data_IF_028875836631
#
_entry.id   IF_028875836631
#
_cell.length_a   1.000
_cell.length_b   1.000
_cell.length_c   1.000
_cell.angle_alpha   90.00
_cell.angle_beta   90.00
_cell.angle_gamma   90.00
#
_symmetry.space_group_name_H-M   'P 1'
#
loop_
_entity.id
_entity.type
_entity.pdbx_description
1 polymer ?
#
# COMPACT_ATOMS: atom_id res chain seq x y z
N UNK A 1 -0.08 -2.09 -13.56
CA UNK A 1 0.45 -3.13 -13.99
C UNK A 1 1.97 -3.15 -12.62
N UNK A 2 1.63 -4.63 -12.00
CA UNK A 2 2.80 -4.41 -10.66
C UNK A 2 3.29 -5.74 -10.63
N UNK A 3 4.74 -5.79 -10.42
CA UNK A 3 5.30 -7.45 -9.77
C UNK A 3 6.11 -6.75 -9.16
N UNK A 4 6.85 -8.01 -8.18
CA UNK A 4 7.77 -8.38 -7.29
C UNK A 4 8.90 -9.27 -6.79
N UNK A 5 10.02 -9.32 -6.67
CA UNK A 5 10.54 -10.94 -6.24
C UNK A 5 10.17 -11.26 -4.60
N UNK A 6 9.98 -12.20 -4.33
CA UNK A 6 9.19 -12.98 -3.32
C UNK A 6 9.42 -12.54 -2.08
N UNK A 7 8.27 -12.26 -1.48
CA UNK A 7 8.39 -11.78 0.29
C UNK A 7 8.47 -12.28 0.93
N UNK A 8 7.87 -13.43 1.03
CA UNK A 8 7.60 -14.52 1.83
C UNK A 8 7.86 -15.98 1.03
N UNK A 9 7.97 -17.20 1.99
CA UNK A 9 8.85 -18.60 1.58
C UNK A 9 7.48 -19.30 1.30
N UNK A 10 6.06 -19.19 1.19
CA UNK A 10 5.32 -19.73 1.17
C UNK A 10 4.97 -19.24 -0.39
N UNK A 11 4.84 -20.03 -1.02
CA UNK A 11 4.49 -19.74 -2.99
C UNK A 11 3.43 -19.47 -3.29
N UNK A 12 2.23 -20.17 -2.76
CA UNK A 12 0.77 -19.51 -2.82
C UNK A 12 0.67 -18.23 -1.95
N UNK A 13 0.97 -17.99 -0.64
CA UNK A 13 0.87 -16.63 0.08
C UNK A 13 1.56 -15.55 -1.13
N UNK A 14 2.79 -15.98 -1.58
CA UNK A 14 3.31 -14.90 -2.55
C UNK A 14 2.24 -14.67 -3.85
N UNK A 15 1.80 -15.34 -4.03
CA UNK A 15 0.84 -15.02 -5.40
C UNK A 15 -0.02 -14.58 -5.02
N UNK A 16 -0.84 -14.79 -3.72
CA UNK A 16 -2.01 -13.41 -2.99
C UNK A 16 -1.57 -12.62 -3.16
N UNK A 17 -0.41 -12.27 -2.43
CA UNK A 17 -0.06 -10.81 -1.97
C UNK A 17 0.36 -10.10 -3.87
N UNK A 18 1.59 -10.64 -4.27
CA UNK A 18 1.52 -9.80 -5.63
C UNK A 18 -0.18 -9.65 -6.76
N UNK A 19 -0.72 -10.35 -6.69
CA UNK A 19 -2.21 -10.01 -7.02
C UNK A 19 -2.82 -8.79 -6.29
N UNK A 20 -3.02 -9.00 -5.07
CA UNK A 20 -3.66 -7.96 -4.21
C UNK A 20 -2.97 -6.41 -4.37
N UNK A 21 -1.59 -6.74 -4.30
CA UNK A 21 -0.87 -5.45 -4.79
C UNK A 21 -1.15 -4.72 -6.31
N UNK A 22 -0.54 -5.87 -7.28
CA UNK A 22 -1.45 -5.33 -8.52
C UNK A 22 -2.63 -4.80 -8.60
N UNK A 23 -3.81 -5.53 -8.06
CA UNK A 23 -5.62 -5.03 -7.84
C UNK A 23 -5.25 -3.68 -7.43
N UNK A 24 -4.52 -3.62 -6.54
CA UNK A 24 -4.46 -2.24 -5.72
C UNK A 24 -4.77 -0.78 -6.16
N UNK A 25 -3.79 -0.62 -7.26
CA UNK A 25 -3.86 0.47 -8.29
C UNK A 25 -5.13 1.08 -9.06
N UNK A 26 -6.07 0.16 -9.39
CA UNK A 26 -7.17 -0.11 -9.65
C UNK A 26 -8.07 0.66 -8.49
N UNK A 27 -8.66 -0.26 -7.76
CA UNK A 27 -8.84 0.35 -6.54
C UNK A 27 -9.02 1.27 -5.79
N UNK A 28 -7.14 2.13 -5.88
CA UNK A 28 -6.87 3.35 -5.47
C UNK A 28 -7.31 4.72 -6.44
N UNK A 29 -7.86 4.37 -7.98
CA UNK A 29 -8.41 5.18 -8.00
C UNK A 29 -10.37 5.17 -8.48
N UNK A 30 -10.79 4.45 -7.36
CA UNK A 30 -12.11 4.27 -7.76
C UNK A 30 -12.82 3.08 -8.89
N UNK A 31 -12.12 2.43 -9.30
CA UNK A 31 -12.15 1.62 -10.25
C UNK A 31 -12.61 0.01 -9.73
N UNK A 32 -13.20 -0.39 -10.78
CA UNK A 32 -13.00 -2.09 -10.46
C UNK A 32 -12.61 -2.93 -11.61
N UNK A 33 -11.81 -3.32 -11.35
CA UNK A 33 -11.05 -5.09 -12.00
C UNK A 33 -11.56 -5.78 -12.72
N UNK A 34 -11.59 -5.83 -14.28
CA UNK A 34 -11.94 -6.26 -15.04
C UNK A 34 -11.50 -7.32 -15.90
N UNK A 35 -10.27 -7.43 -16.53
CA UNK A 35 -9.32 -8.11 -16.62
C UNK A 35 -7.84 -7.98 -16.23
N UNK A 36 -7.50 -9.58 -16.15
CA UNK A 36 -5.63 -9.29 -15.84
C UNK A 36 -5.00 -10.03 -16.52
N UNK A 37 -3.98 -9.88 -16.96
CA UNK A 37 -2.30 -10.72 -17.42
C UNK A 37 -1.49 -11.12 -16.41
N UNK A 38 -1.31 -12.54 -16.12
CA UNK A 38 -0.15 -12.92 -15.62
C UNK A 38 1.22 -12.58 -16.10
N UNK A 39 1.96 -11.47 -14.87
CA UNK A 39 3.45 -11.77 -15.30
C UNK A 39 4.19 -12.58 -14.89
N UNK A 40 5.08 -13.45 -15.29
CA UNK A 40 6.20 -14.35 -14.47
C UNK A 40 7.20 -14.32 -15.14
N UNK A 41 8.43 -14.16 -14.24
CA UNK A 41 10.12 -14.42 -14.65
C UNK A 41 10.27 -15.69 -13.32
N UNK A 42 11.02 -16.67 -13.61
CA UNK A 42 11.43 -17.54 -12.95
C UNK A 42 13.18 -18.23 -14.04
N UNK A 43 13.81 -18.84 -12.50
CA UNK A 43 14.55 -19.95 -13.29
C UNK A 43 14.61 -20.94 -13.46
N UNK A 44 14.07 -21.50 -14.47
CA UNK A 44 13.51 -22.42 -14.51
C UNK A 44 13.84 -23.63 -14.45
N UNK A 45 15.24 -23.55 -14.23
CA UNK A 45 16.35 -24.42 -13.92
C UNK A 45 16.27 -25.22 -12.16
N UNK A 46 15.94 -24.19 -11.69
CA UNK A 46 16.08 -24.35 -9.90
C UNK A 46 14.53 -23.87 -8.95
N UNK A 47 13.87 -23.31 -10.32
CA UNK A 47 11.91 -23.65 -9.11
C UNK A 47 11.53 -24.53 -9.70
N UNK A 48 10.83 -25.67 -9.16
CA UNK A 48 10.16 -26.90 -9.41
C UNK A 48 8.64 -25.86 -9.99
N UNK A 49 8.22 -27.32 -11.11
CA UNK A 49 7.20 -26.09 -11.35
C UNK A 49 5.73 -26.61 -10.33
N UNK A 50 5.49 -27.48 -9.32
CA UNK A 50 5.00 -27.48 -8.30
C UNK A 50 4.97 -25.57 -7.45
N UNK A 51 5.98 -25.41 -7.64
CA UNK A 51 5.99 -23.53 -6.74
C UNK A 51 5.64 -23.23 -7.83
N UNK A 52 6.07 -22.72 -9.37
CA UNK A 52 4.94 -22.28 -10.07
C UNK A 52 3.66 -22.40 -10.13
N UNK A 53 2.57 -23.39 -9.99
CA UNK A 53 1.62 -23.50 -10.10
C UNK A 53 0.97 -23.01 -8.70
N UNK A 54 1.78 -23.17 -7.54
CA UNK A 54 1.75 -22.56 -6.04
C UNK A 54 1.40 -21.17 -6.31
N UNK A 55 2.24 -20.49 -6.71
CA UNK A 55 2.72 -18.70 -6.84
C UNK A 55 0.63 -18.54 -8.07
N UNK A 56 1.03 -19.03 -9.08
CA UNK A 56 -0.42 -18.97 -10.23
C UNK A 56 -1.29 -19.42 -9.62
N UNK A 57 -1.87 -20.11 -8.56
CA UNK A 57 -3.05 -20.76 -7.84
C UNK A 57 -3.33 -19.52 -6.97
N UNK A 58 -2.37 -19.24 -6.01
CA UNK A 58 -2.02 -17.77 -5.77
C UNK A 58 -2.90 -16.38 -5.96
N UNK A 59 -2.39 -16.06 -7.30
CA UNK A 59 -2.67 -14.97 -7.90
C UNK A 59 -4.10 -15.39 -8.16
N UNK A 60 -4.60 -16.29 -9.02
CA UNK A 60 -5.75 -16.61 -9.73
C UNK A 60 -6.69 -16.54 -8.75
N UNK A 61 -6.56 -17.53 -7.12
CA UNK A 61 -7.49 -17.09 -5.92
C UNK A 61 -8.06 -15.81 -5.78
N UNK A 62 -6.78 -14.41 -5.79
CA UNK A 62 -7.57 -13.29 -5.01
C UNK A 62 -7.95 -12.78 -6.72
N UNK A 63 -7.64 -12.61 -8.00
CA UNK A 63 -8.22 -12.00 -9.37
C UNK A 63 -9.57 -12.64 -8.52
N UNK A 64 -10.06 -13.88 -8.12
CA UNK A 64 -11.41 -14.65 -8.34
C UNK A 64 -12.04 -13.70 -7.18
N UNK A 65 -11.49 -13.76 -5.98
CA UNK A 65 -12.07 -12.74 -4.99
C UNK A 65 -12.12 -11.34 -5.55
N UNK A 66 -11.58 -10.49 -6.42
CA UNK A 66 -11.96 -9.31 -7.03
C UNK A 66 -12.48 -9.56 -7.88
N UNK A 67 -13.51 -10.11 -8.27
CA UNK A 67 -13.98 -10.85 -9.85
C UNK A 67 -13.42 -10.26 -10.89
N UNK A 68 -12.16 -10.34 -11.03
CA UNK A 68 -11.70 -9.82 -12.23
C UNK A 68 -10.59 -11.38 -12.68
N UNK A 69 -11.03 -11.26 -14.17
CA UNK A 69 -10.63 -12.83 -14.70
C UNK A 69 -9.33 -12.75 -15.65
N UNK A 70 -8.70 -13.51 -15.35
CA UNK A 70 -7.51 -13.71 -15.79
C UNK A 70 -7.46 -14.61 -17.44
N UNK A 71 -7.56 -13.49 -17.86
CA UNK A 71 -7.28 -13.55 -19.56
C UNK A 71 -5.75 -14.52 -20.35
N UNK A 72 -4.92 -14.25 -19.69
CA UNK A 72 -3.52 -14.98 -20.08
C UNK A 72 -2.77 -14.07 -19.24
N UNK A 73 -1.18 -14.16 -20.12
CA UNK A 73 -0.06 -13.87 -19.57
C UNK A 73 1.06 -14.49 -20.16
N UNK A 74 2.33 -13.63 -19.48
CA UNK A 74 3.33 -14.17 -20.24
C UNK A 74 4.33 -14.62 -19.44
N UNK A 75 5.03 -15.38 -19.44
CA UNK A 75 6.25 -16.06 -18.49
C UNK A 75 7.54 -16.27 -19.69
N UNK A 76 8.65 -15.43 -18.63
CA UNK A 76 10.08 -15.46 -18.97
C UNK A 76 10.77 -16.21 -18.43
N UNK A 77 12.28 -16.54 -18.61
CA UNK A 77 13.19 -16.89 -18.00
C UNK A 77 14.05 -15.71 -17.58
N UNK A 78 14.48 -16.27 -16.35
CA UNK A 78 14.71 -14.80 -15.38
C UNK A 78 15.28 -15.33 -14.09
N UNK A 79 16.52 -14.93 -13.90
CA UNK A 79 17.65 -15.24 -12.70
C UNK A 79 16.91 -15.04 -11.27
N UNK A 80 15.76 -14.39 -11.16
CA UNK A 80 15.29 -13.78 -9.93
C UNK A 80 13.68 -14.00 -10.06
N UNK A 81 13.35 -14.59 -9.38
CA UNK A 81 11.71 -15.10 -9.21
C UNK A 81 11.16 -13.90 -9.10
N UNK A 82 9.90 -13.55 -10.34
CA UNK A 82 8.96 -12.57 -9.93
C UNK A 82 8.07 -12.68 -10.73
N UNK A 83 6.76 -11.97 -10.08
CA UNK A 83 5.50 -12.68 -10.09
C UNK A 83 4.58 -11.42 -9.63
N UNK A 84 3.45 -10.80 -10.71
CA UNK A 84 2.96 -10.19 -10.58
C UNK A 84 1.38 -9.95 -11.80
N UNK A 85 0.72 -9.07 -11.81
CA UNK A 85 -0.73 -8.63 -13.00
C UNK A 85 -0.42 -7.60 -13.65
N UNK A 86 -0.76 -7.99 -14.87
CA UNK A 86 -1.20 -6.03 -15.63
C UNK A 86 -3.14 -6.51 -15.33
N UNK A 87 -3.28 -5.19 -14.79
CA UNK A 87 -4.60 -5.54 -14.38
C UNK A 87 -5.54 -4.31 -15.29
N UNK A 88 -6.41 -4.83 -15.86
CA UNK A 88 -7.06 -3.13 -16.54
C UNK A 88 -8.51 -3.29 -16.07
N UNK A 89 -8.99 -2.19 -15.21
CA UNK A 89 -10.34 -2.25 -14.93
C UNK A 89 -11.01 -1.29 -15.58
N UNK A 90 -12.09 -0.57 -14.87
CA UNK A 90 -13.17 0.63 -15.61
C UNK A 90 -13.69 1.39 -14.25
N UNK A 91 -13.74 2.97 -14.77
CA UNK A 91 -14.27 4.03 -13.24
C UNK A 91 -15.26 4.19 -14.34
N UNK A 92 -16.07 5.13 -13.75
CA UNK A 92 -16.92 6.62 -14.30
C UNK A 92 -15.81 7.74 -14.30
N UNK A 93 -15.36 8.47 -15.30
CA UNK A 93 -15.00 9.33 -15.71
C UNK A 93 -15.10 10.79 -14.15
N UNK A 94 -16.49 10.82 -13.88
CA UNK A 94 -17.08 11.80 -13.07
C UNK A 94 -16.87 10.98 -11.43
N UNK A 95 -16.21 9.78 -11.37
CA UNK A 95 -16.00 9.21 -10.08
C UNK A 95 -14.49 8.69 -9.89
N UNK A 96 -13.87 9.03 -11.03
CA UNK A 96 -12.12 9.06 -10.72
C UNK A 96 -11.26 9.54 -9.39
N UNK A 97 -11.05 8.88 -8.76
CA UNK A 97 -9.74 9.11 -7.57
C UNK A 97 -8.55 9.63 -8.42
N UNK A 98 -8.15 10.75 -7.95
CA UNK A 98 -6.84 11.02 -8.44
C UNK A 98 -5.73 11.66 -6.93
N UNK A 99 -5.05 11.59 -7.44
CA UNK A 99 -3.68 11.99 -6.64
C UNK A 99 -3.77 13.50 -6.40
N UNK A 100 -4.63 14.34 -7.22
CA UNK A 100 -4.39 15.55 -7.64
C UNK A 100 -5.43 16.58 -7.42
N UNK A 101 -6.17 15.78 -6.56
CA UNK A 101 -7.83 16.49 -6.27
C UNK A 101 -7.69 16.99 -4.57
N UNK A 102 -6.55 16.90 -3.74
CA UNK A 102 -6.65 16.89 -2.20
C UNK A 102 -6.81 18.99 -2.37
N UNK A 103 -7.34 18.76 -1.23
CA UNK A 103 -7.85 20.07 -0.91
C UNK A 103 -7.53 20.85 0.89
N UNK A 104 -6.90 21.97 1.13
CA UNK A 104 -6.52 22.11 2.09
C UNK A 104 -7.96 22.34 3.20
N UNK A 105 -7.94 21.49 4.30
CA UNK A 105 -8.75 21.31 5.10
C UNK A 105 -9.39 19.46 5.09
N UNK A 106 -8.94 19.35 3.67
CA UNK A 106 -9.55 17.54 3.97
C UNK A 106 -8.26 17.08 4.90
N UNK A 107 -8.84 15.83 5.31
CA UNK A 107 -8.57 14.95 6.50
C UNK A 107 -7.74 14.16 5.53
N UNK A 108 -6.79 13.51 6.60
CA UNK A 108 -6.11 12.45 5.37
C UNK A 108 -6.43 10.81 6.45
N UNK A 109 -6.67 10.10 5.48
CA UNK A 109 -7.40 8.69 6.48
C UNK A 109 -6.63 7.61 5.44
N UNK A 110 -6.30 6.44 6.53
CA UNK A 110 -5.48 5.64 6.04
C UNK A 110 -6.30 4.80 6.56
N UNK A 111 -6.58 3.24 5.54
CA UNK A 111 -6.83 2.15 5.38
C UNK A 111 -6.32 0.95 6.38
N UNK A 112 -5.32 0.90 5.56
CA UNK A 112 -4.42 0.05 6.44
C UNK A 112 -3.09 -0.14 7.44
N UNK A 113 -2.50 -0.64 8.21
CA UNK A 113 -1.46 -0.01 8.93
C UNK A 113 -0.11 -0.14 8.17
N UNK A 114 0.59 0.57 9.02
CA UNK A 114 2.17 0.18 7.93
C UNK A 114 3.10 -0.64 9.06
N UNK A 115 4.12 -0.61 8.29
CA UNK A 115 5.12 -1.71 8.76
C UNK A 115 5.59 -3.18 8.33
N UNK A 116 4.76 -3.36 6.98
CA UNK A 116 5.19 -4.59 5.86
C UNK A 116 6.66 -4.31 5.73
N UNK A 117 7.12 -3.81 5.48
CA UNK A 117 8.47 -3.84 5.15
C UNK A 117 9.24 -3.99 5.96
N UNK A 118 9.54 -3.40 7.02
CA UNK A 118 10.14 -3.96 8.17
C UNK A 118 9.96 -5.22 9.05
N UNK A 119 8.72 -5.35 8.83
CA UNK A 119 8.47 -7.22 9.13
C UNK A 119 9.25 -7.74 8.47
N UNK A 120 8.60 -7.69 6.95
CA UNK A 120 9.04 -8.68 6.23
C UNK A 120 10.57 -8.83 5.79
N UNK A 121 11.90 -7.86 6.45
CA UNK A 121 13.15 -7.80 6.34
C UNK A 121 13.16 -8.51 7.89
N UNK A 122 12.60 -8.08 8.84
CA UNK A 122 12.53 -8.89 10.32
C UNK A 122 12.46 -10.64 10.01
N UNK A 123 11.18 -10.79 8.97
CA UNK A 123 11.44 -12.06 8.95
C UNK A 123 12.16 -13.04 8.12
N UNK A 124 13.36 -12.41 6.93
CA UNK A 124 14.13 -12.61 6.65
C UNK A 124 15.10 -12.90 7.40
N UNK A 125 15.28 -12.31 7.96
CA UNK A 125 16.71 -11.96 9.32
C UNK A 125 16.11 -12.67 10.86
N UNK A 126 14.78 -14.06 10.67
CA UNK A 126 14.45 -14.77 11.98
C UNK A 126 14.19 -13.75 13.13
N UNK A 127 14.02 -12.32 13.10
CA UNK A 127 13.95 -11.65 14.05
C UNK A 127 12.58 -11.68 14.04
N UNK A 128 11.37 -11.52 13.75
CA UNK A 128 10.26 -11.25 13.43
C UNK A 128 9.05 -12.58 14.36
N UNK A 129 8.56 -11.80 15.14
CA UNK A 129 7.46 -13.23 15.72
C UNK A 129 6.54 -13.58 15.12
N UNK A 130 6.27 -14.76 14.91
CA UNK A 130 5.06 -16.13 13.97
C UNK A 130 3.77 -14.67 14.24
N UNK A 131 3.53 -14.61 15.16
CA UNK A 131 2.32 -13.73 15.35
C UNK A 131 2.26 -12.15 14.06
N UNK A 132 2.90 -11.45 14.56
CA UNK A 132 3.87 -10.51 14.03
C UNK A 132 4.05 -11.02 12.06
N UNK A 133 4.34 -11.86 11.50
CA UNK A 133 4.52 -12.34 10.68
C UNK A 133 2.90 -12.50 10.01
N UNK A 134 2.05 -13.25 10.39
CA UNK A 134 0.45 -13.60 10.25
C UNK A 134 -0.25 -12.40 10.21
N UNK A 135 -0.10 -11.28 10.98
CA UNK A 135 -0.45 -10.09 11.09
C UNK A 135 -0.05 -9.60 9.45
N UNK A 136 1.24 -9.38 9.43
CA UNK A 136 1.67 -8.51 8.15
C UNK A 136 1.35 -9.69 6.77
N UNK A 137 1.17 -11.13 7.12
CA UNK A 137 0.43 -11.40 6.04
C UNK A 137 -1.13 -11.24 5.04
N UNK A 138 -1.79 -11.48 6.77
CA UNK A 138 -2.84 -10.69 6.23
C UNK A 138 -3.29 -9.60 6.12
N UNK A 139 -3.01 -8.49 6.25
CA UNK A 139 -2.87 -7.26 5.75
C UNK A 139 -2.74 -7.11 4.33
N UNK A 140 -1.26 -7.71 4.11
CA UNK A 140 -0.85 -7.51 2.75
C UNK A 140 -1.47 -8.39 1.32
N UNK A 141 -2.81 -9.74 2.06
CA UNK A 141 -3.38 -10.36 1.28
C UNK A 141 -4.77 -9.71 1.52
N UNK A 142 -5.19 -8.43 1.91
CA UNK A 142 -6.63 -7.60 1.66
C UNK A 142 -6.40 -7.19 0.78
N UNK A 143 -7.71 -7.29 -0.36
CA UNK A 143 -7.86 -6.30 -1.37
C UNK A 143 -8.45 -4.78 -0.81
N UNK A 144 -8.07 -3.81 -1.61
CA UNK A 144 -8.46 -2.62 -1.43
C UNK A 144 -9.62 -2.19 -2.20
N UNK A 145 -10.93 -3.18 -1.74
CA UNK A 145 -12.11 -3.00 -2.70
C UNK A 145 -12.57 -1.58 -2.34
N UNK A 146 -12.60 -1.35 -0.57
CA UNK A 146 -13.28 0.05 -0.62
C UNK A 146 -13.70 1.09 -1.33
N UNK A 147 -11.96 1.36 -2.13
CA UNK A 147 -11.69 2.65 -3.04
C UNK A 147 -12.69 2.73 -3.89
N UNK A 148 -13.16 1.88 -4.65
CA UNK A 148 -14.34 1.37 -5.45
C UNK A 148 -15.67 2.04 -4.93
N UNK A 149 -16.29 1.47 -3.76
CA UNK A 149 -17.33 1.63 -2.78
C UNK A 149 -17.35 3.74 -2.64
N UNK A 150 -15.84 3.61 -1.90
CA UNK A 150 -15.80 4.98 -1.56
C UNK A 150 -16.40 6.21 -3.04
N UNK A 151 -15.61 5.70 -4.09
CA UNK A 151 -15.18 6.65 -5.22
C UNK A 151 -17.03 6.50 -5.82
N UNK A 152 -17.44 5.74 -5.84
CA UNK A 152 -18.85 5.35 -6.24
C UNK A 152 -20.22 6.14 -6.30
N UNK A 153 -19.80 6.44 -4.40
CA UNK A 153 -20.85 7.17 -3.92
C UNK A 153 -20.36 8.58 -3.96
N UNK A 154 -19.09 9.19 -4.72
CA UNK A 154 -18.53 10.22 -4.39
C UNK A 154 -18.12 10.95 -3.39
N UNK A 155 -17.61 9.93 -2.15
CA UNK A 155 -17.18 10.62 -1.37
C UNK A 155 -15.72 10.66 -0.81
N UNK A 156 -14.87 10.47 -1.66
CA UNK A 156 -13.03 10.12 -2.25
C UNK A 156 -13.33 11.12 -3.03
N UNK A 157 -12.41 11.96 -3.60
CA UNK A 157 -11.64 12.81 -5.24
C UNK A 157 -10.20 12.30 -4.97
N UNK A 158 -9.76 12.41 -3.39
CA UNK A 158 -8.08 12.35 -3.90
C UNK A 158 -7.97 11.25 -3.25
N UNK A 159 -6.81 10.94 -3.88
CA UNK A 159 -6.50 9.34 -2.94
C UNK A 159 -5.37 8.27 -3.67
N UNK A 160 -4.75 7.65 -2.81
CA UNK A 160 -3.06 6.84 -3.43
C UNK A 160 -3.15 5.65 -2.65
N UNK A 161 -2.94 4.27 -3.16
CA UNK A 161 -2.87 3.17 -2.49
C UNK A 161 -0.78 3.82 -2.16
N UNK A 162 -0.56 2.89 -0.68
CA UNK A 162 0.49 2.82 -0.08
C UNK A 162 1.20 1.66 -0.01
N UNK A 163 2.99 2.06 -1.16
CA UNK A 163 3.02 0.87 -1.70
C UNK A 163 4.38 1.34 -1.79
N UNK A 164 5.35 0.78 -2.70
CA UNK A 164 7.07 0.60 -2.66
C UNK A 164 7.61 2.04 -2.21
N UNK A 165 6.90 3.40 -2.16
CA UNK A 165 7.71 4.62 -1.61
C UNK A 165 7.14 4.97 -0.30
N UNK A 166 6.83 4.15 0.55
CA UNK A 166 6.15 4.74 1.54
C UNK A 166 5.19 5.47 1.74
N UNK A 167 4.49 5.84 3.18
CA UNK A 167 3.46 6.77 3.28
C UNK A 167 4.25 8.15 2.69
N UNK A 168 5.43 8.37 3.37
CA UNK A 168 5.93 9.85 2.46
C UNK A 168 6.36 10.33 1.03
N UNK A 169 6.10 8.93 0.19
CA UNK A 169 6.83 9.27 -1.02
C UNK A 169 5.25 9.55 -1.73
N UNK A 170 4.08 8.39 -1.20
CA UNK A 170 2.54 8.92 -1.90
C UNK A 170 2.19 9.99 -1.62
N UNK A 171 2.16 10.49 -0.02
CA UNK A 171 1.62 11.51 0.44
C UNK A 171 2.21 12.71 -0.27
N UNK A 172 3.45 12.65 -0.38
CA UNK A 172 4.30 13.75 -1.01
C UNK A 172 4.08 13.93 -2.61
N UNK A 173 4.16 12.73 -3.24
CA UNK A 173 2.87 13.10 -4.67
C UNK A 173 1.75 13.40 -4.65
N UNK A 174 1.12 13.52 -3.82
CA UNK A 174 -0.43 13.98 -3.50
C UNK A 174 0.22 15.53 -3.67
N UNK A 175 0.79 15.88 -2.44
CA UNK A 175 0.71 17.16 -2.06
C UNK A 175 1.40 17.83 -3.48
N UNK A 176 2.01 17.59 -4.29
CA UNK A 176 2.85 17.56 -5.36
C UNK A 176 1.45 18.17 -6.39
N UNK A 177 1.04 16.95 -6.72
CA UNK A 177 -0.28 16.89 -7.53
C UNK A 177 -1.21 17.91 -7.48
N UNK A 178 -1.60 18.12 -6.34
CA UNK A 178 -2.84 18.77 -5.53
C UNK A 178 -2.16 20.43 -5.51
N UNK A 179 -0.86 20.62 -5.07
CA UNK A 179 -0.14 22.14 -5.28
C UNK A 179 -1.07 22.43 -3.50
N UNK A 180 -0.26 21.49 -2.45
CA UNK A 180 -0.84 21.53 -1.25
C UNK A 180 0.31 21.07 -0.30
N UNK A 181 0.44 20.98 0.81
CA UNK A 181 1.18 20.63 1.79
C UNK A 181 -0.36 19.51 2.72
N UNK A 182 0.84 18.60 3.99
CA UNK A 182 0.30 17.95 4.57
C UNK A 182 0.87 17.79 6.15
N UNK A 183 0.18 17.66 7.14
CA UNK A 183 0.28 17.52 8.48
C UNK A 183 -0.16 16.12 8.25
N UNK A 184 1.18 15.29 9.22
CA UNK A 184 0.68 14.36 9.62
C UNK A 184 1.34 13.95 11.44
N UNK A 185 0.10 13.42 12.05
CA UNK A 185 0.30 13.05 13.39
C UNK A 185 0.86 11.46 13.88
N UNK A 186 2.11 11.11 14.40
CA UNK A 186 2.76 10.66 14.15
C UNK A 186 2.00 9.68 14.67
N UNK A 187 1.45 9.67 16.38
CA UNK A 187 0.82 9.45 17.24
C UNK A 187 -0.32 8.59 16.96
N UNK A 188 -1.15 9.12 15.68
CA UNK A 188 -2.44 8.59 15.10
C UNK A 188 -2.19 7.50 13.64
N UNK A 189 -0.77 7.34 13.74
CA UNK A 189 -0.05 6.47 12.24
C UNK A 189 -0.41 5.35 13.23
N UNK A 190 -1.48 3.83 12.21
CA UNK A 190 -1.39 2.69 12.59
C UNK A 190 -0.24 1.89 12.84
N UNK A 191 0.28 0.86 13.25
CA UNK A 191 1.38 -0.52 13.32
C UNK A 191 0.50 -1.36 13.17
N UNK A 192 1.13 -2.39 11.75
CA UNK A 192 0.85 -3.76 11.79
C UNK A 192 1.11 -4.41 13.28
N UNK A 193 1.99 -3.78 14.12
CA UNK A 193 2.52 -4.53 15.23
C UNK A 193 3.48 -3.63 15.71
N UNK A 194 3.19 -3.47 17.04
CA UNK A 194 3.96 -2.49 17.89
C UNK A 194 5.61 -3.12 17.95
N UNK A 195 6.04 -4.73 17.39
CA UNK A 195 7.20 -4.79 17.21
C UNK A 195 7.91 -4.47 15.89
N UNK A 196 7.18 -3.88 15.23
CA UNK A 196 7.97 -2.87 14.13
C UNK A 196 8.47 -2.06 14.60
N UNK A 197 8.50 -1.31 15.44
CA UNK A 197 9.55 -0.41 16.19
C UNK A 197 10.93 -0.93 16.77
N UNK A 198 10.55 -2.19 17.70
CA UNK A 198 11.85 -2.72 18.11
C UNK A 198 12.55 -3.23 16.87
N UNK A 199 12.33 -3.53 15.76
CA UNK A 199 12.75 -3.95 14.53
C UNK A 199 13.58 -2.76 13.74
N UNK A 200 12.90 -1.82 13.98
CA UNK A 200 13.75 -0.44 13.14
C UNK A 200 14.67 -0.36 14.19
N UNK A 201 14.94 -0.65 15.47
CA UNK A 201 16.13 -0.39 16.36
C UNK A 201 16.86 -1.47 15.86
N UNK A 202 16.81 -2.92 15.89
CA UNK A 202 17.87 -3.82 15.17
C UNK A 202 18.09 -3.62 13.64
N UNK A 203 17.32 -2.81 13.13
CA UNK A 203 17.91 -2.34 11.88
C UNK A 203 17.74 -3.19 10.79
N UNK A 204 16.04 -3.67 10.99
CA UNK A 204 15.34 -4.20 10.25
C UNK A 204 14.56 -3.37 9.30
N UNK A 205 15.69 -2.60 8.58
CA UNK A 205 14.89 -1.36 7.77
C UNK A 205 15.42 -1.60 6.00
N UNK A 206 14.21 -2.12 5.37
CA UNK A 206 14.57 -2.56 4.02
C UNK A 206 15.27 -1.27 3.24
N UNK A 207 16.33 -1.50 2.28
CA UNK A 207 16.96 -0.92 1.89
C UNK A 207 16.23 0.35 0.84
N UNK A 208 14.81 0.10 -0.14
CA UNK A 208 14.05 0.84 -0.27
C UNK A 208 13.41 2.19 0.80
N UNK A 209 13.23 1.36 1.99
CA UNK A 209 12.74 2.82 3.01
C UNK A 209 13.55 3.58 3.34
N UNK A 210 15.22 3.41 2.97
CA UNK A 210 16.12 4.33 3.50
C UNK A 210 16.57 5.04 2.26
N UNK A 211 16.14 4.57 1.27
CA UNK A 211 15.78 5.54 -0.15
C UNK A 211 14.43 6.77 -0.21
N UNK A 212 13.80 5.72 0.19
CA UNK A 212 11.89 7.09 0.79
C UNK A 212 12.60 7.78 1.64
N UNK A 213 13.44 7.66 2.66
CA UNK A 213 13.65 8.76 3.36
C UNK A 213 14.14 9.74 2.87
N UNK A 214 15.47 9.07 2.45
CA UNK A 214 16.32 10.17 1.21
C UNK A 214 16.04 11.15 0.72
N UNK A 215 15.06 10.33 -0.22
CA UNK A 215 14.18 10.61 -1.32
C UNK A 215 12.87 12.12 -0.87
N UNK A 216 12.46 11.91 0.65
CA UNK A 216 11.23 12.09 1.11
C UNK A 216 12.02 14.16 1.31
N UNK A 217 13.33 13.82 1.90
CA UNK A 217 13.68 14.62 3.36
C UNK A 217 13.85 16.31 2.77
N UNK A 218 13.89 16.79 1.37
CA UNK A 218 13.92 17.90 1.11
C UNK A 218 12.14 18.60 1.63
N UNK A 219 10.96 17.99 1.56
CA UNK A 219 9.91 18.46 1.58
C UNK A 219 9.38 18.02 2.92
N UNK A 220 10.43 17.42 3.75
CA UNK A 220 9.74 17.23 5.55
C UNK A 220 10.27 18.24 6.06
N UNK A 221 9.26 18.77 7.71
CA UNK A 221 9.12 19.43 8.24
C UNK A 221 9.47 18.61 9.76
N UNK A 222 9.99 18.42 10.50
CA UNK A 222 10.35 17.14 11.73
C UNK A 222 9.98 17.92 13.02
N UNK A 223 9.22 17.49 13.42
CA UNK A 223 9.09 18.49 14.68
C UNK A 223 8.94 17.41 15.86
N UNK A 224 9.62 17.49 16.50
CA UNK A 224 10.21 16.34 17.66
C UNK A 224 10.43 14.83 17.55
N UNK A 225 10.06 14.10 16.32
CA UNK A 225 10.14 13.09 15.26
C UNK A 225 11.35 11.95 15.99
N UNK A 226 10.96 11.57 16.37
CA UNK A 226 12.33 10.42 16.72
C UNK A 226 12.46 9.27 15.16
N UNK A 227 13.64 8.70 15.10
CA UNK A 227 14.33 8.10 14.15
C UNK A 227 13.95 7.13 13.92
N UNK A 228 13.14 5.87 14.66
CA UNK A 228 12.12 4.94 14.69
C UNK A 228 10.68 5.25 13.85
N UNK A 229 9.93 6.73 14.30
CA UNK A 229 8.87 7.52 13.59
C UNK A 229 9.36 7.64 11.93
N UNK A 230 10.53 8.05 12.19
CA UNK A 230 10.72 8.34 10.48
C UNK A 230 11.13 7.26 9.20
N UNK A 231 11.86 6.54 10.03
CA UNK A 231 11.65 4.95 8.98
C UNK A 231 10.50 4.28 8.84
N UNK A 232 9.13 4.24 10.01
CA UNK A 232 8.18 3.84 9.33
C UNK A 232 7.16 4.70 8.55
N UNK A 233 6.89 5.79 8.40
CA UNK A 233 6.58 6.46 7.76
C UNK A 233 6.93 6.21 5.72
N UNK A 234 8.20 6.38 6.03
CA UNK A 234 9.91 5.94 4.68
C UNK A 234 9.16 4.01 4.56
N UNK A 235 8.59 3.56 5.28
CA UNK A 235 9.00 1.83 4.89
C UNK A 235 7.64 2.15 4.00
N UNK A 236 8.47 0.69 3.21
CA UNK A 236 8.20 0.72 1.88
C UNK A 236 7.07 -0.34 1.85
N UNK A 237 5.75 -0.37 1.94
CA UNK A 237 4.69 -1.12 1.89
C UNK A 237 4.49 -2.32 0.99
N UNK A 238 4.19 -3.21 1.33
CA UNK A 238 3.81 -4.09 0.41
C UNK A 238 2.17 -4.37 0.43
N UNK A 239 1.57 -4.34 -0.64
CA UNK A 239 -0.26 -4.26 -0.90
C UNK A 239 -0.38 -3.44 0.56
N UNK A 240 -0.54 -2.11 1.16
CA UNK A 240 -0.83 -1.29 1.84
C UNK A 240 -2.05 -0.64 1.49
N UNK A 241 -2.58 0.38 2.52
CA UNK A 241 -3.95 0.21 2.19
C UNK A 241 -3.88 1.86 1.88
N UNK A 242 -4.88 2.23 1.27
CA UNK A 242 -5.32 3.36 0.91
C UNK A 242 -5.03 4.51 1.39
N UNK A 243 -4.10 5.53 0.86
CA UNK A 243 -4.34 6.83 1.84
C UNK A 243 -5.85 8.13 1.01
N UNK A 244 -6.30 8.64 1.78
CA UNK A 244 -7.48 9.21 0.98
C UNK A 244 -7.31 10.30 2.06
N UNK A 245 -7.71 11.79 0.90
CA UNK A 245 -7.92 12.62 1.04
C UNK A 245 -9.44 12.68 1.03
N UNK A 246 -10.15 12.93 2.35
CA UNK A 246 -11.80 13.21 2.87
C UNK A 246 -12.15 14.73 3.19
N UNK A 247 -13.03 15.42 2.56
CA UNK A 247 -13.64 16.61 3.33
C UNK A 247 -13.94 16.12 4.45
N UNK A 248 -14.11 17.07 5.52
CA UNK A 248 -14.38 16.78 6.98
C UNK A 248 -16.06 16.98 6.79
N UNK A 249 -16.65 17.42 5.73
CA UNK A 249 -18.35 17.08 6.33
C UNK A 249 -18.64 15.43 5.94
N UNK A 250 -17.50 14.84 5.02
CA UNK A 250 -17.79 13.35 4.54
C UNK A 250 -16.98 12.18 5.02
N UNK A 251 -16.42 12.97 6.66
CA UNK A 251 -15.62 11.97 6.81
C UNK A 251 -16.30 11.04 7.35
N UNK A 252 -17.40 11.20 8.44
CA UNK A 252 -17.84 10.23 9.36
C UNK A 252 -18.85 9.06 8.90
N UNK A 253 -19.57 9.52 7.30
CA UNK A 253 -19.68 8.41 6.48
C UNK A 253 -18.50 7.64 5.81
N UNK A 254 -17.42 8.14 5.67
CA UNK A 254 -16.34 7.70 5.04
C UNK A 254 -16.21 6.34 5.97
N UNK A 255 -15.59 6.87 7.78
CA UNK A 255 -15.00 5.80 8.35
C UNK A 255 -16.57 4.73 8.63
N UNK A 256 -17.73 5.10 8.71
CA UNK A 256 -18.78 4.40 9.02
C UNK A 256 -18.36 2.88 7.58
N UNK A 257 -18.05 3.52 6.33
CA UNK A 257 -17.98 2.74 5.56
C UNK A 257 -16.83 1.37 5.46
N UNK A 258 -15.59 2.39 6.11
CA UNK A 258 -14.54 1.91 6.12
C UNK A 258 -15.23 0.56 7.13
N UNK A 259 -15.37 1.06 8.23
CA UNK A 259 -15.41 -0.06 9.42
C UNK A 259 -16.94 -1.11 9.30
N UNK A 260 -17.51 -0.86 8.20
CA UNK A 260 -18.67 -1.83 7.64
C UNK A 260 -17.71 -2.92 6.79
N UNK A 261 -17.23 -2.02 5.43
CA UNK A 261 -16.08 -3.20 4.69
C UNK A 261 -14.96 -3.72 5.38
N UNK A 262 -14.60 -3.61 7.16
CA UNK A 262 -14.04 -4.42 7.48
C UNK A 262 -12.27 -4.07 7.27
N UNK A 263 -12.13 -2.83 6.97
CA UNK A 263 -10.63 -2.82 6.73
C UNK A 263 -10.12 -2.99 7.80
N UNK A 264 -8.06 -3.04 7.42
CA UNK A 264 -7.79 -3.63 8.90
C UNK A 264 -7.70 -2.11 9.93
N UNK A 265 -7.67 -0.95 9.25
CA UNK A 265 -7.91 0.45 10.04
C UNK A 265 -8.62 1.51 9.38
N UNK A 266 -8.81 2.25 9.95
CA UNK A 266 -9.99 3.36 9.67
C UNK A 266 -9.35 5.02 10.30
N UNK A 267 -7.87 4.96 9.98
CA UNK A 267 -7.23 6.07 10.92
C UNK A 267 -7.32 7.09 10.72
N UNK A 268 -7.68 7.92 10.93
CA UNK A 268 -7.57 9.45 11.04
C UNK A 268 -5.92 9.94 11.07
N UNK A 269 -5.13 9.77 10.48
CA UNK A 269 -3.86 10.15 10.71
C UNK A 269 -3.15 11.51 10.10
N UNK A 270 -4.40 13.11 9.96
CA UNK A 270 -3.40 14.23 9.69
C UNK A 270 -4.67 15.09 8.66
N UNK A 271 -3.69 15.82 8.31
CA UNK A 271 -4.77 17.08 7.40
C UNK A 271 -3.83 17.36 6.28
N UNK A 272 -4.82 18.11 5.52
CA UNK A 272 -4.32 18.76 4.16
C UNK A 272 -4.45 19.87 4.50
N UNK A 273 -3.62 20.86 4.34
CA UNK A 273 -2.99 22.41 4.31
C UNK A 273 -2.39 23.37 3.36
N UNK A 274 -3.01 24.42 3.45
CA UNK A 274 -2.20 25.26 2.24
C UNK A 274 -0.93 25.72 2.39
N UNK A 275 -0.40 25.25 0.97
CA UNK A 275 0.87 25.50 0.96
C UNK A 275 1.43 25.83 -0.57
N UNK A 276 2.39 27.09 -0.62
CA UNK A 276 2.71 27.19 -1.75
C UNK A 276 4.16 26.45 -2.48
N UNK A 277 4.34 25.60 -1.52
CA UNK A 277 5.26 24.43 -1.99
C UNK A 277 4.77 23.11 -1.59
N UNK A 278 4.82 21.65 -2.18
CA UNK A 278 4.80 20.50 -1.52
C UNK A 278 5.66 20.24 -0.04
N UNK A 279 4.97 20.48 1.04
CA UNK A 279 5.71 20.09 2.15
C UNK A 279 4.67 19.15 3.23
N UNK A 280 5.67 18.21 4.06
CA UNK A 280 4.95 17.35 4.93
C UNK A 280 5.57 17.91 6.35
N UNK A 281 4.75 18.66 7.21
CA UNK A 281 4.79 18.45 8.56
C UNK A 281 4.66 17.04 9.25
N UNK A 282 5.62 16.30 10.13
CA UNK A 282 5.07 15.27 11.04
C UNK A 282 5.30 16.22 12.20
N UNK A 283 4.36 15.93 12.97
CA UNK A 283 4.17 16.10 14.82
C UNK A 283 4.11 15.21 15.39
N UNK A 284 4.75 14.55 16.57
CA UNK A 284 4.61 13.95 17.92
C UNK A 284 3.18 13.27 18.01
#
# INVERSE_FOLDING_TARGET
MDFFTPIVDDPFLYGQIAATNALSDVYAMGGRPLTALNLLGVPDEVVPTKVVNAILRGGAAKAKEAKCVVVGGHSIRNPEPFYGLAVTGLVSPQRLVTNANARPGDVLVLTKPLGTGILTTGIKRGLTSAASARKAAECMTLLNVVGAVLAERGLVRAGTDVTGFGLLGHLGSMCRASKVGAEVFLSSVPLISHEVLALIEKECIPGGSRQNLETAEPIMEWDGVPRAGKFLLADAQTSGGLLLSVHPRKLNEVLKILKQQRTPCAAVIGRVMRSAKPIIRVQM
#
